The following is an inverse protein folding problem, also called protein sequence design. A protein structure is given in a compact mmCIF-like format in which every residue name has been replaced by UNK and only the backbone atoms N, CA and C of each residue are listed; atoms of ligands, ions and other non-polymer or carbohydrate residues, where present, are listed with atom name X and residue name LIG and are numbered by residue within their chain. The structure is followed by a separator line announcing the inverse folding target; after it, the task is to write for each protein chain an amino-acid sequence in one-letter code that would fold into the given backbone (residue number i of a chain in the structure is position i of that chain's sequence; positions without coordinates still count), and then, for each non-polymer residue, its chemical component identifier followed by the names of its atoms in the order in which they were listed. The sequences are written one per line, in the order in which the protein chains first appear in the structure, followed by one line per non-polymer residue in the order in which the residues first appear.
data_IF_015342214496
#
_entry.id   IF_015342214496
#
_cell.length_a   1.000
_cell.length_b   1.000
_cell.length_c   1.000
_cell.angle_alpha   90.00
_cell.angle_beta   90.00
_cell.angle_gamma   90.00
#
_symmetry.space_group_name_H-M   'P 1'
#
loop_
_entity.id
_entity.type
_entity.pdbx_description
1 polymer ?
#
# COMPACT_ATOMS: atom_id res chain seq x y z
N UNK A 1 -12.89 42.30 -3.90
CA UNK A 1 -11.82 41.87 -3.71
C UNK A 1 -11.95 40.32 -3.67
N UNK A 2 -11.28 39.90 -4.62
CA UNK A 2 -11.52 38.21 -5.22
C UNK A 2 -10.75 37.57 -4.35
N UNK A 3 -10.87 36.84 -3.69
CA UNK A 3 -10.44 35.83 -2.53
C UNK A 3 -10.04 34.73 -3.41
N UNK A 4 -8.60 34.33 -3.95
CA UNK A 4 -8.03 33.53 -4.34
C UNK A 4 -8.29 32.17 -3.44
N UNK A 5 -8.89 31.16 -3.35
CA UNK A 5 -9.18 30.00 -3.03
C UNK A 5 -7.53 29.13 -3.61
N UNK A 6 -7.06 29.28 -3.43
CA UNK A 6 -5.63 28.51 -3.54
C UNK A 6 -6.21 27.16 -3.24
N UNK A 7 -7.03 26.01 -4.07
CA UNK A 7 -6.56 24.76 -3.64
C UNK A 7 -5.36 24.11 -3.39
N UNK A 8 -4.62 23.53 -2.67
CA UNK A 8 -3.67 22.87 -1.95
C UNK A 8 -3.66 21.33 -3.47
N UNK A 9 -3.28 22.15 -4.50
CA UNK A 9 -2.51 20.97 -5.61
C UNK A 9 -1.83 20.22 -4.62
N UNK A 10 -2.44 19.20 -3.97
CA UNK A 10 -1.28 18.23 -3.57
C UNK A 10 -0.31 17.76 -4.86
N UNK A 11 0.44 18.50 -4.35
CA UNK A 11 1.81 18.04 -5.04
C UNK A 11 2.46 17.07 -4.39
N UNK A 12 2.42 15.85 -5.11
CA UNK A 12 3.13 14.48 -4.67
C UNK A 12 4.73 14.84 -4.05
N UNK A 13 4.50 15.30 -2.51
CA UNK A 13 6.04 15.44 -2.41
C UNK A 13 6.98 14.47 -2.45
N UNK A 14 7.55 14.37 -3.70
CA UNK A 14 8.38 13.58 -3.96
C UNK A 14 9.58 13.93 -2.89
N UNK A 15 9.58 13.08 -1.64
CA UNK A 15 10.56 12.72 -1.03
C UNK A 15 11.82 12.19 -1.70
N UNK A 16 13.20 12.88 -0.73
CA UNK A 16 13.56 12.24 -1.82
C UNK A 16 14.15 10.56 -2.06
N UNK A 17 13.23 10.20 -3.04
CA UNK A 17 12.12 9.42 -3.91
C UNK A 17 13.29 7.88 -2.90
N UNK A 18 14.79 7.95 -3.60
CA UNK A 18 15.74 6.79 -3.02
C UNK A 18 15.52 6.37 -1.99
N UNK A 19 15.47 7.50 -1.39
CA UNK A 19 15.92 7.27 0.18
C UNK A 19 14.61 6.51 1.10
N UNK A 20 13.49 7.00 0.99
CA UNK A 20 12.20 6.67 1.37
C UNK A 20 11.83 5.12 1.08
N UNK A 21 12.32 5.03 -0.59
CA UNK A 21 12.36 4.01 -1.28
C UNK A 21 12.92 2.90 -0.62
N UNK A 22 14.22 2.91 -0.33
CA UNK A 22 15.29 2.37 0.13
C UNK A 22 15.10 2.52 2.04
N UNK A 23 14.60 3.39 2.89
CA UNK A 23 13.72 3.33 3.84
C UNK A 23 13.09 1.67 4.07
N UNK A 24 12.07 2.08 3.03
CA UNK A 24 10.67 1.07 3.10
C UNK A 24 10.92 0.04 2.54
N UNK A 25 11.79 -0.18 1.48
CA UNK A 25 12.23 -1.54 1.40
C UNK A 25 13.12 -2.38 2.37
N UNK A 26 14.10 -1.92 2.90
CA UNK A 26 14.52 -2.33 4.20
C UNK A 26 13.65 -2.47 5.37
N UNK A 27 12.52 -2.08 5.32
CA UNK A 27 11.73 -2.74 6.75
C UNK A 27 10.89 -3.24 6.12
N UNK A 28 10.79 -3.58 4.92
CA UNK A 28 9.44 -4.77 4.42
C UNK A 28 10.33 -5.83 4.51
N UNK A 29 11.84 -5.80 3.72
CA UNK A 29 12.36 -6.50 4.15
C UNK A 29 13.35 -7.25 5.41
N UNK A 30 13.30 -6.63 6.46
CA UNK A 30 13.31 -7.07 8.24
C UNK A 30 11.99 -7.49 8.48
N UNK A 31 10.65 -7.46 7.95
CA UNK A 31 9.46 -8.14 8.41
C UNK A 31 9.56 -9.64 7.68
N UNK A 32 10.02 -9.17 6.44
CA UNK A 32 9.86 -11.13 5.24
C UNK A 32 10.86 -11.54 6.07
N UNK A 33 11.97 -11.64 6.01
CA UNK A 33 13.52 -11.60 7.31
C UNK A 33 13.00 -12.64 8.45
N UNK A 34 12.40 -11.84 9.38
CA UNK A 34 11.51 -11.91 10.53
C UNK A 34 10.54 -13.11 10.27
N UNK A 35 9.64 -13.07 9.41
CA UNK A 35 8.70 -13.91 9.10
C UNK A 35 9.42 -15.52 8.94
N UNK A 36 10.52 -15.23 7.49
CA UNK A 36 11.10 -16.35 7.58
C UNK A 36 12.10 -17.04 8.23
N UNK A 37 12.84 -16.21 9.45
CA UNK A 37 13.92 -17.12 10.11
C UNK A 37 13.18 -17.61 11.43
N UNK A 38 12.39 -16.55 11.80
CA UNK A 38 11.80 -17.26 13.45
C UNK A 38 10.37 -18.64 13.27
N UNK A 39 10.18 -18.67 11.42
CA UNK A 39 8.76 -19.23 11.72
C UNK A 39 7.39 -18.73 12.45
N UNK A 40 7.81 -17.40 12.61
CA UNK A 40 7.28 -16.60 13.49
C UNK A 40 5.64 -16.49 13.24
N UNK A 41 4.78 -16.01 14.56
CA UNK A 41 3.38 -15.51 14.09
C UNK A 41 3.05 -14.30 12.89
N UNK A 42 2.10 -15.31 12.20
CA UNK A 42 2.10 -14.13 10.66
C UNK A 42 1.32 -12.74 11.28
N UNK A 43 1.69 -11.90 10.95
CA UNK A 43 1.00 -10.54 11.34
C UNK A 43 -0.53 -10.45 11.43
N UNK A 44 -1.13 -10.05 12.62
CA UNK A 44 -2.37 -10.12 12.67
C UNK A 44 -3.15 -9.10 11.83
N UNK A 45 -3.90 -9.66 11.24
CA UNK A 45 -4.84 -8.69 10.32
C UNK A 45 -6.18 -7.54 11.33
N UNK A 46 -6.26 -6.52 10.80
CA UNK A 46 -7.31 -5.87 10.86
C UNK A 46 -8.45 -5.94 10.15
N UNK A 47 -8.09 -6.02 9.24
CA UNK A 47 -8.90 -6.25 7.80
C UNK A 47 -8.65 -6.86 6.69
N UNK A 48 -9.52 -7.52 5.48
CA UNK A 48 -8.63 -8.04 4.27
C UNK A 48 -9.91 -7.16 3.09
N UNK A 49 -9.03 -7.98 1.83
CA UNK A 49 -9.94 -7.61 1.04
C UNK A 49 -9.52 -8.17 -0.41
N UNK A 50 -10.52 -9.19 -0.91
CA UNK A 50 -9.86 -10.23 -1.91
C UNK A 50 -9.84 -9.09 -3.15
N UNK A 51 -9.12 -9.04 -4.27
CA UNK A 51 -8.79 -8.51 -5.56
C UNK A 51 -8.37 -9.67 -6.97
N UNK A 52 -8.48 -9.36 -7.83
CA UNK A 52 -8.02 -10.44 -9.03
C UNK A 52 -6.83 -9.12 -9.46
N UNK A 53 -5.71 -9.78 -9.56
CA UNK A 53 -4.34 -8.94 -10.09
C UNK A 53 -4.68 -8.52 -11.67
N UNK A 54 -3.80 -7.74 -11.68
CA UNK A 54 -4.68 -7.08 -13.53
C UNK A 54 -4.21 -8.33 -14.55
N UNK A 55 -3.97 -9.05 -14.76
CA UNK A 55 -3.34 -10.09 -15.49
C UNK A 55 -3.88 -11.35 -15.52
N UNK A 56 -4.58 -12.02 -14.39
CA UNK A 56 -5.23 -13.36 -14.44
C UNK A 56 -6.22 -12.77 -14.00
N UNK A 57 -7.79 -12.74 -14.46
CA UNK A 57 -8.96 -12.71 -13.59
C UNK A 57 -9.34 -14.45 -13.18
N UNK A 58 -8.73 -15.50 -12.87
CA UNK A 58 -8.77 -16.41 -12.65
C UNK A 58 -7.46 -16.78 -11.10
N UNK A 59 -6.99 -16.04 -10.73
CA UNK A 59 -6.48 -15.57 -10.02
C UNK A 59 -7.07 -14.81 -8.73
N UNK A 60 -7.75 -15.33 -7.57
CA UNK A 60 -7.76 -14.58 -6.39
C UNK A 60 -6.65 -14.28 -5.42
N UNK A 61 -6.34 -13.00 -5.25
CA UNK A 61 -5.31 -12.77 -4.08
C UNK A 61 -6.03 -11.30 -3.04
N UNK A 62 -5.36 -12.35 -1.80
CA UNK A 62 -6.55 -11.51 -0.36
C UNK A 62 -4.77 -10.64 -0.06
N UNK A 63 -5.43 -9.48 0.21
CA UNK A 63 -4.59 -8.36 1.05
C UNK A 63 -5.16 -8.20 2.17
N UNK A 64 -4.43 -8.93 3.55
CA UNK A 64 -4.15 -8.87 4.92
C UNK A 64 -3.92 -7.41 5.51
N UNK A 65 -4.84 -6.57 5.97
CA UNK A 65 -4.08 -5.56 6.34
C UNK A 65 -3.85 -5.43 8.09
N UNK A 66 -2.62 -5.16 8.33
CA UNK A 66 -1.73 -5.03 9.48
C UNK A 66 -1.97 -3.76 10.12
N UNK A 67 -1.64 -2.27 9.59
CA UNK A 67 -2.01 -1.45 9.91
C UNK A 67 -1.28 -0.29 8.77
N UNK A 68 -2.21 1.04 9.72
CA UNK A 68 -1.79 2.39 8.69
C UNK A 68 -1.11 3.12 9.94
N UNK A 69 0.01 3.62 9.51
CA UNK A 69 0.53 4.56 10.65
C UNK A 69 1.12 5.93 9.45
N UNK A 70 0.49 7.28 10.14
CA UNK A 70 0.30 7.86 9.45
C UNK A 70 1.53 8.61 10.49
N UNK A 71 2.17 9.28 9.74
CA UNK A 71 3.31 10.42 10.29
C UNK A 71 3.20 11.53 9.49
N UNK A 72 4.11 12.71 9.91
CA UNK A 72 4.17 14.11 9.68
C UNK A 72 4.53 13.85 8.44
N UNK A 73 5.27 13.65 7.42
CA UNK A 73 6.16 13.54 6.27
C UNK A 73 4.91 12.34 5.19
N UNK A 74 4.62 11.14 6.28
CA UNK A 74 3.67 10.43 5.50
C UNK A 74 2.99 9.18 5.62
N UNK A 75 2.27 8.47 5.05
CA UNK A 75 1.87 7.06 5.93
C UNK A 75 2.01 5.86 5.62
N UNK A 76 2.51 5.15 6.27
CA UNK A 76 3.08 3.58 6.22
C UNK A 76 1.61 2.70 6.06
N UNK A 77 1.24 1.80 4.95
CA UNK A 77 -0.05 0.74 4.80
C UNK A 77 1.33 -0.47 4.90
N UNK A 78 0.86 -1.25 5.78
CA UNK A 78 1.63 -2.68 6.00
C UNK A 78 0.70 -3.63 6.15
N UNK A 79 0.88 -4.57 4.93
CA UNK A 79 -0.12 -5.71 5.06
C UNK A 79 0.40 -6.98 4.28
N UNK A 80 -0.41 -8.05 4.07
CA UNK A 80 0.32 -9.18 3.49
C UNK A 80 -0.63 -10.24 2.47
N UNK A 81 0.34 -10.50 1.76
CA UNK A 81 -0.85 -11.16 0.23
C UNK A 81 -1.04 -12.50 0.73
N UNK A 82 -1.93 -13.10 0.53
CA UNK A 82 -2.02 -14.64 -0.09
C UNK A 82 -2.85 -14.95 -1.59
N UNK A 83 -2.46 -16.00 -1.86
CA UNK A 83 -2.83 -16.70 -3.16
C UNK A 83 -3.61 -17.61 -2.96
N UNK A 84 -5.12 -17.77 -3.55
CA UNK A 84 -5.97 -19.06 -3.50
C UNK A 84 -5.30 -19.85 -4.52
N UNK A 85 -4.97 -19.72 -5.76
CA UNK A 85 -4.43 -20.62 -6.74
C UNK A 85 -3.11 -21.31 -6.34
N UNK A 86 -3.05 -22.49 -6.78
CA UNK A 86 -2.31 -23.58 -6.81
C UNK A 86 -0.27 -22.90 -7.32
N UNK A 87 -0.73 -22.06 -8.31
CA UNK A 87 0.74 -21.44 -8.88
C UNK A 87 0.67 -20.23 -8.61
N UNK A 88 1.94 -19.76 -8.39
CA UNK A 88 2.04 -18.22 -7.80
C UNK A 88 1.82 -17.26 -8.97
N UNK A 89 1.68 -15.83 -7.87
CA UNK A 89 0.64 -15.15 -8.11
C UNK A 89 1.41 -13.73 -8.44
N UNK A 90 1.41 -12.80 -9.03
CA UNK A 90 2.22 -11.68 -9.40
C UNK A 90 1.79 -10.86 -8.34
N UNK A 91 1.86 -9.95 -7.06
CA UNK A 91 1.30 -9.05 -6.50
C UNK A 91 1.21 -7.63 -7.46
N UNK A 92 0.65 -6.53 -6.61
CA UNK A 92 0.64 -5.55 -7.56
C UNK A 92 2.26 -4.77 -7.57
N UNK A 93 2.24 -4.20 -9.00
CA UNK A 93 3.12 -4.01 -9.79
C UNK A 93 3.03 -2.65 -9.72
N UNK A 94 2.16 -2.08 -10.64
CA UNK A 94 1.84 -0.40 -10.82
C UNK A 94 1.23 0.30 -9.61
N UNK A 95 1.34 1.28 -9.65
CA UNK A 95 0.62 2.35 -8.79
C UNK A 95 -0.44 2.01 -8.72
N UNK A 96 -1.46 2.31 -9.31
CA UNK A 96 -3.14 1.74 -10.24
C UNK A 96 -3.14 0.56 -9.31
N UNK A 97 -2.26 -0.35 -9.43
CA UNK A 97 -2.68 -1.73 -8.80
C UNK A 97 -2.42 -2.15 -6.97
N UNK A 98 -1.95 -1.06 -6.19
CA UNK A 98 -1.78 -0.95 -5.13
C UNK A 98 -3.21 -0.53 -4.18
N UNK A 99 -3.11 -0.75 -2.96
CA UNK A 99 -4.32 -0.24 -2.34
C UNK A 99 -4.55 1.18 -2.12
N UNK A 100 -5.56 1.37 -2.40
CA UNK A 100 -5.56 3.31 -2.37
C UNK A 100 -6.62 3.35 -0.86
N UNK A 101 -5.22 4.40 0.19
CA UNK A 101 -6.60 4.63 1.38
C UNK A 101 -7.68 5.80 0.86
N UNK A 102 -9.08 5.23 1.51
CA UNK A 102 -10.30 6.27 1.36
C UNK A 102 -10.82 6.70 2.27
N UNK A 103 -10.62 8.01 2.39
CA UNK A 103 -11.32 8.31 3.56
C UNK A 103 -12.52 8.98 3.30
N UNK A 104 -13.88 8.27 3.75
CA UNK A 104 -14.77 7.85 3.80
C UNK A 104 -15.30 9.91 3.83
N UNK A 105 -15.00 9.81 5.00
CA UNK A 105 -15.89 11.24 5.48
C UNK A 105 -15.60 12.63 5.17
N UNK A 106 -14.27 12.59 4.66
CA UNK A 106 -13.97 13.53 3.75
C UNK A 106 -13.88 13.48 1.85
N UNK A 107 -13.61 12.57 1.57
CA UNK A 107 -14.77 11.83 0.36
C UNK A 107 -12.94 12.19 -0.30
N UNK A 108 -12.14 12.19 -0.38
CA UNK A 108 -10.46 11.97 -0.46
C UNK A 108 -10.04 10.34 -0.50
N UNK A 109 -9.46 10.32 -1.97
CA UNK A 109 -8.47 9.05 -2.22
C UNK A 109 -6.89 9.09 -2.31
N UNK A 110 -6.49 8.69 -1.28
CA UNK A 110 -4.94 8.71 -1.26
C UNK A 110 -4.46 7.22 -2.05
N UNK A 111 -3.76 8.14 -3.52
CA UNK A 111 -2.74 6.86 -4.14
C UNK A 111 -1.39 6.46 -3.10
N UNK A 112 -0.98 5.24 -3.85
CA UNK A 112 0.74 4.85 -3.41
C UNK A 112 1.29 6.25 -3.93
N UNK A 113 2.46 6.41 -3.10
CA UNK A 113 3.46 7.61 -3.57
C UNK A 113 4.45 6.37 -5.02
N UNK A 114 4.89 7.31 -5.72
CA UNK A 114 5.58 6.41 -6.64
C UNK A 114 6.62 7.66 -7.45
N UNK A 115 7.63 7.23 -8.02
CA UNK A 115 8.77 8.12 -8.10
C UNK A 115 8.95 7.79 -9.88
N UNK A 116 9.57 8.39 -10.98
CA UNK A 116 10.46 7.65 -12.00
C UNK A 116 11.90 8.02 -11.90
N UNK A 117 12.33 7.63 -12.76
CA UNK A 117 13.98 7.77 -12.98
C UNK A 117 14.28 9.12 -13.92
N UNK A 118 14.91 9.66 -13.87
CA UNK A 118 15.24 10.70 -14.77
C UNK A 118 15.65 10.27 -16.34
N UNK A 119 15.10 10.14 -17.50
CA UNK A 119 14.37 9.56 -18.70
C UNK A 119 13.83 8.53 -18.87
N UNK A 120 13.12 7.68 -17.98
CA UNK A 120 12.23 7.05 -17.39
C UNK A 120 10.87 6.99 -17.46
N UNK A 121 10.01 7.16 -18.17
CA UNK A 121 8.68 7.62 -17.92
C UNK A 121 8.10 6.07 -16.64
N UNK A 122 8.79 5.11 -16.52
CA UNK A 122 8.00 4.31 -15.73
C UNK A 122 7.88 4.43 -14.71
N UNK A 123 7.34 4.44 -13.92
CA UNK A 123 6.71 4.88 -12.13
C UNK A 123 6.83 3.48 -11.62
N UNK A 124 7.91 3.79 -10.18
CA UNK A 124 8.32 2.48 -9.64
C UNK A 124 7.64 3.66 -8.07
N UNK A 125 6.85 2.58 -7.48
CA UNK A 125 6.30 2.31 -6.10
C UNK A 125 7.36 2.45 -5.11
N UNK A 126 6.67 3.47 -3.96
CA UNK A 126 7.48 3.61 -3.00
C UNK A 126 7.19 2.49 -2.13
N UNK A 127 7.71 1.48 -1.89
CA UNK A 127 7.32 0.47 -1.05
C UNK A 127 8.16 -0.84 -1.19
N UNK A 128 7.83 -2.02 -0.72
CA UNK A 128 7.94 -3.43 -0.98
C UNK A 128 7.98 -3.53 -2.87
N UNK A 129 9.02 -4.69 -2.80
CA UNK A 129 9.59 -4.94 -4.25
C UNK A 129 8.85 -5.96 -4.86
N UNK A 130 8.11 -6.06 -5.72
CA UNK A 130 7.29 -6.78 -6.44
C UNK A 130 7.79 -8.44 -5.66
N UNK A 131 6.19 -8.94 -5.14
CA UNK A 131 6.40 -10.41 -4.88
C UNK A 131 6.17 -11.06 -6.39
N UNK A 132 7.13 -12.74 -5.84
CA UNK A 132 5.99 -13.74 -6.44
C UNK A 132 5.05 -14.47 -4.95
N UNK A 133 4.04 -14.48 -5.01
CA UNK A 133 3.42 -15.14 -4.35
C UNK A 133 3.35 -16.49 -4.45
N UNK A 134 3.48 -17.33 -4.05
CA UNK A 134 3.75 -18.94 -3.81
C UNK A 134 2.45 -19.18 -3.45
N UNK A 135 1.69 -20.19 -3.74
CA UNK A 135 0.51 -20.89 -2.90
C UNK A 135 1.32 -21.45 -1.92
N UNK A 136 0.17 -21.01 -0.73
CA UNK A 136 0.27 -21.09 1.26
C UNK A 136 1.95 -20.53 1.65
N UNK A 137 2.18 -19.08 0.80
CA UNK A 137 3.50 -18.72 1.51
C UNK A 137 2.41 -17.54 1.90
N UNK A 138 3.35 -16.77 2.97
CA UNK A 138 3.19 -15.02 2.97
C UNK A 138 3.79 -13.91 3.13
N UNK A 139 3.34 -13.13 2.38
CA UNK A 139 4.60 -12.00 1.34
C UNK A 139 4.43 -10.82 2.24
N UNK A 140 4.82 -10.32 3.13
CA UNK A 140 4.39 -9.25 3.63
C UNK A 140 5.49 -8.00 2.79
N UNK A 141 4.25 -7.11 2.97
CA UNK A 141 4.40 -5.84 1.92
C UNK A 141 4.20 -4.47 2.80
N UNK A 142 4.74 -3.69 2.34
CA UNK A 142 4.87 -1.90 3.02
C UNK A 142 4.73 -1.04 1.89
N UNK A 143 3.42 -0.43 1.75
CA UNK A 143 3.44 1.06 0.60
C UNK A 143 3.53 2.41 1.41
N UNK A 144 4.15 3.33 1.22
CA UNK A 144 3.68 4.78 1.27
C UNK A 144 3.14 5.66 0.84
N UNK A 145 1.99 6.37 1.53
CA UNK A 145 1.11 7.50 1.01
C UNK A 145 1.42 8.50 1.43
N UNK A 146 0.81 9.81 0.89
CA UNK A 146 0.75 10.95 1.23
C UNK A 146 0.34 11.15 3.01
N UNK A 147 1.01 11.99 3.63
CA UNK A 147 0.46 12.41 4.80
C UNK A 147 -0.93 12.36 5.24
N UNK A 148 -1.35 11.45 5.88
CA UNK A 148 -2.99 11.92 5.97
C UNK A 148 -3.34 12.91 7.08
N UNK A 149 -4.12 14.39 6.95
CA UNK A 149 -4.84 15.13 7.72
C UNK A 149 -4.60 14.30 9.14
N UNK A 150 -4.59 14.89 10.53
CA UNK A 150 -5.31 14.55 11.69
C UNK A 150 -6.34 14.01 12.14
N UNK A 151 -7.49 15.21 11.31
CA UNK A 151 -8.84 14.50 11.26
C UNK A 151 -9.27 13.39 10.45
N UNK A 152 -8.57 12.37 9.75
CA UNK A 152 -8.40 11.40 9.13
C UNK A 152 -7.68 10.33 10.79
N UNK A 153 -9.17 9.98 10.98
CA UNK A 153 -8.51 8.64 12.21
C UNK A 153 -8.89 6.81 11.89
N UNK A 154 -9.83 6.81 10.44
CA UNK A 154 -10.01 5.75 10.06
C UNK A 154 -10.23 6.07 8.57
N UNK A 155 -10.02 5.27 7.38
CA UNK A 155 -9.87 4.54 5.99
C UNK A 155 -10.17 3.56 5.60
N UNK A 156 -10.77 3.47 4.77
CA UNK A 156 -10.83 1.93 3.57
C UNK A 156 -9.66 1.54 2.95
N UNK A 157 -9.52 0.65 2.25
CA UNK A 157 -8.64 0.26 1.82
C UNK A 157 -9.58 -0.14 0.20
N UNK A 158 -9.13 0.32 -0.62
CA UNK A 158 -9.64 -0.24 -2.18
C UNK A 158 -8.83 -0.34 -3.14
N UNK A 159 -8.96 -1.63 -3.91
CA UNK A 159 -8.21 -2.31 -4.74
C UNK A 159 -9.04 -2.43 -6.16
N UNK A 160 -8.14 -1.73 -6.99
CA UNK A 160 -8.90 -2.08 -8.20
C UNK A 160 -10.66 -1.78 -8.37
N UNK A 161 -11.41 -2.42 -8.64
CA UNK A 161 -12.66 -2.68 -8.73
C UNK A 161 -13.34 -3.55 -7.94
N UNK A 162 -12.37 -4.11 -7.03
CA UNK A 162 -12.88 -5.00 -5.41
C UNK A 162 -13.50 -4.09 -4.62
N UNK A 163 -14.12 -4.90 -4.14
CA UNK A 163 -15.15 -4.02 -2.59
C UNK A 163 -13.78 -3.56 -1.87
N UNK A 164 -14.38 -2.12 -1.31
CA UNK A 164 -13.65 -1.54 -0.10
C UNK A 164 -13.64 -2.76 1.00
N UNK A 165 -12.43 -2.59 1.99
CA UNK A 165 -12.88 -2.98 3.65
C UNK A 165 -13.45 -2.49 4.06
N UNK A 166 -13.65 -3.10 5.42
CA UNK A 166 -14.68 -2.21 6.29
C UNK A 166 -13.69 -1.01 6.79
N UNK A 167 -14.16 -0.33 7.87
CA UNK A 167 -13.27 0.97 8.72
C UNK A 167 -11.86 0.09 8.82
N UNK A 168 -10.75 0.67 8.87
CA UNK A 168 -9.45 0.47 9.50
C UNK A 168 -8.43 1.83 10.13
N UNK A 169 -8.30 1.65 11.37
CA UNK A 169 -8.22 2.90 12.22
C UNK A 169 -6.64 2.90 11.98
N UNK A 170 -6.75 4.44 11.84
CA UNK A 170 -5.47 5.48 11.22
C UNK A 170 -4.29 5.20 12.70
N UNK A 171 -2.91 4.73 12.99
CA UNK A 171 -2.47 5.08 13.94
C UNK A 171 -1.58 6.33 14.07
N UNK A 172 -0.84 6.99 15.04
CA UNK A 172 0.09 7.93 14.78
C UNK A 172 1.39 7.54 15.94
#
# INVERSE_FOLDING_TARGET
MVGMSASPSASVSVMGSEQAAAVESAAGKAIRDKVKEDGGPIPKEVANVSFHPNLDDNVDVTAHVVSIKAGPTGTVLTFWLTSNTIDHAMGPVFPEDFPSLVDTVGGVKYGVNYFSKAGDTSKFVVGSEEPEIDAKSVYVMQASYPPLPKSVTKVKIAIGSAKTSPDIPVTR
#
